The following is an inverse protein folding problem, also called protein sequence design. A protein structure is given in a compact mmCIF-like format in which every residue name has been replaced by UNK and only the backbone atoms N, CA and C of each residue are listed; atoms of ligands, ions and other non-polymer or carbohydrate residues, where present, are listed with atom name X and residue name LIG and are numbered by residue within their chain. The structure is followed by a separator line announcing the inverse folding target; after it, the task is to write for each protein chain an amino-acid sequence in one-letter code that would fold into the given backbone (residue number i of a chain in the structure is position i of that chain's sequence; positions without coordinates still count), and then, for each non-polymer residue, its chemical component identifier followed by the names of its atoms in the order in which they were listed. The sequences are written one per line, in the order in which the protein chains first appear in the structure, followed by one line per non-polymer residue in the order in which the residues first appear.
data_IF_149698486945
#
_entry.id   IF_149698486945
#
_cell.length_a   1.000
_cell.length_b   1.000
_cell.length_c   1.000
_cell.angle_alpha   90.00
_cell.angle_beta   90.00
_cell.angle_gamma   90.00
#
_symmetry.space_group_name_H-M   'P 1'
#
loop_
_entity.id
_entity.type
_entity.pdbx_description
1 polymer ?
#
# COMPACT_ATOMS: atom_id res chain seq x y z
N UNK A 1 -19.00 9.98 8.82
CA UNK A 1 -17.49 10.00 9.08
C UNK A 1 -16.93 10.86 8.43
N UNK A 2 -16.96 12.08 7.37
CA UNK A 2 -15.80 12.91 7.19
C UNK A 2 -14.82 11.88 5.98
N UNK A 3 -15.47 10.12 5.78
CA UNK A 3 -14.57 9.69 4.79
C UNK A 3 -14.32 10.38 3.53
N UNK A 4 -13.73 10.17 2.65
CA UNK A 4 -13.86 10.43 1.07
C UNK A 4 -13.91 8.74 0.34
N UNK A 5 -15.06 9.06 0.10
CA UNK A 5 -15.42 7.83 -0.84
C UNK A 5 -15.20 8.44 -2.22
N UNK A 6 -15.12 7.46 -3.42
CA UNK A 6 -15.29 7.52 -4.80
C UNK A 6 -16.28 6.82 -4.89
N UNK A 7 -17.05 7.28 -5.93
CA UNK A 7 -18.41 6.50 -6.24
C UNK A 7 -17.86 5.41 -7.09
N UNK A 8 -19.14 4.39 -7.22
CA UNK A 8 -18.72 2.90 -7.81
C UNK A 8 -17.38 2.20 -6.80
N UNK A 9 -16.63 2.99 -5.91
CA UNK A 9 -16.14 1.64 -4.69
C UNK A 9 -17.07 0.46 -4.32
N UNK A 10 -16.56 -0.58 -4.75
CA UNK A 10 -17.46 -1.95 -4.08
C UNK A 10 -16.79 -2.39 -2.94
N UNK A 11 -17.40 -2.21 -1.76
CA UNK A 11 -17.30 -2.96 -0.37
C UNK A 11 -18.24 -4.09 -0.28
N UNK A 12 -17.49 -5.04 0.14
CA UNK A 12 -17.89 -6.31 0.48
C UNK A 12 -17.47 -6.71 1.96
N UNK A 13 -18.31 -7.20 2.73
CA UNK A 13 -18.19 -7.05 4.07
C UNK A 13 -17.11 -8.56 4.14
N UNK A 14 -16.47 -9.15 5.04
CA UNK A 14 -15.61 -10.21 5.26
C UNK A 14 -15.85 -10.56 6.58
N UNK A 15 -15.73 -12.28 6.61
CA UNK A 15 -15.93 -12.69 7.89
C UNK A 15 -14.92 -13.53 8.59
N UNK A 16 -13.80 -13.76 7.68
CA UNK A 16 -12.79 -14.51 7.74
C UNK A 16 -11.39 -14.09 7.01
N UNK A 17 -10.20 -14.42 7.29
CA UNK A 17 -8.82 -14.05 6.86
C UNK A 17 -9.24 -14.81 5.17
N UNK A 18 -9.57 -15.57 4.36
CA UNK A 18 -9.45 -16.27 3.87
C UNK A 18 -10.67 -15.33 2.36
N UNK A 19 -11.44 -15.06 2.81
CA UNK A 19 -12.47 -14.57 2.12
C UNK A 19 -11.55 -12.69 2.03
N UNK A 20 -10.76 -11.94 2.85
CA UNK A 20 -9.70 -11.01 2.32
C UNK A 20 -8.91 -11.56 1.35
N UNK A 21 -8.10 -12.44 1.46
CA UNK A 21 -7.70 -13.06 0.72
C UNK A 21 -8.02 -13.45 -0.87
N UNK A 22 -9.08 -13.76 -0.78
CA UNK A 22 -9.98 -14.32 -2.01
C UNK A 22 -10.23 -13.37 -2.61
N UNK A 23 -10.76 -12.03 -2.16
CA UNK A 23 -10.56 -10.37 -2.70
C UNK A 23 -9.69 -9.95 -3.37
N UNK A 24 -8.17 -9.93 -2.65
CA UNK A 24 -7.18 -9.94 -2.96
C UNK A 24 -6.99 -10.52 -4.52
N UNK A 25 -6.32 -12.07 -4.42
CA UNK A 25 -6.56 -12.58 -5.35
C UNK A 25 -7.54 -12.33 -6.78
N UNK A 26 -9.05 -11.91 -6.36
CA UNK A 26 -9.51 -11.59 -7.77
C UNK A 26 -9.35 -10.05 -8.04
N UNK A 27 -8.80 -9.32 -7.05
CA UNK A 27 -7.99 -7.47 -7.60
C UNK A 27 -7.36 -7.57 -8.17
N UNK A 28 -5.83 -8.39 -8.29
CA UNK A 28 -4.72 -8.95 -8.58
C UNK A 28 -4.82 -9.38 -9.93
N UNK A 29 -6.04 -10.59 -10.54
CA UNK A 29 -6.56 -11.13 -10.93
C UNK A 29 -7.06 -9.92 -11.92
N UNK A 30 -7.89 -9.57 -11.59
CA UNK A 30 -8.51 -8.68 -12.73
C UNK A 30 -7.70 -8.01 -13.10
N UNK A 31 -6.79 -7.10 -12.10
CA UNK A 31 -5.20 -6.00 -13.08
C UNK A 31 -4.46 -6.77 -14.07
N UNK A 32 -4.41 -8.10 -13.87
CA UNK A 32 -3.72 -8.75 -14.77
C UNK A 32 -4.51 -9.06 -16.35
N UNK A 33 -5.84 -9.16 -16.16
CA UNK A 33 -6.74 -9.54 -17.31
C UNK A 33 -7.30 -8.31 -17.95
N UNK A 34 -7.02 -7.04 -17.44
CA UNK A 34 -7.09 -5.85 -18.08
C UNK A 34 -5.70 -5.57 -18.99
N UNK A 35 -4.42 -6.46 -18.77
CA UNK A 35 -3.56 -6.54 -19.39
C UNK A 35 -3.58 -7.61 -20.50
N UNK A 36 -3.74 -7.45 -21.76
CA UNK A 36 -3.84 -8.54 -22.52
C UNK A 36 -2.76 -7.94 -23.62
N UNK A 37 -1.46 -9.25 -24.34
CA UNK A 37 -0.61 -9.11 -24.32
C UNK A 37 0.86 -7.72 -24.80
N UNK A 38 1.71 -8.40 -24.32
CA UNK A 38 3.24 -7.89 -24.32
C UNK A 38 3.14 -6.45 -23.57
N UNK A 39 2.86 -5.62 -22.51
CA UNK A 39 2.82 -4.67 -21.61
C UNK A 39 2.87 -5.08 -20.56
N UNK A 40 3.90 -4.58 -19.94
CA UNK A 40 4.36 -3.85 -18.52
C UNK A 40 3.79 -2.83 -18.21
N UNK A 41 2.58 -3.46 -17.56
CA UNK A 41 1.40 -2.39 -17.14
C UNK A 41 1.06 -2.40 -15.77
N UNK A 42 1.50 -2.64 -14.79
CA UNK A 42 1.89 -2.70 -13.64
C UNK A 42 2.46 -1.57 -13.01
N UNK A 43 3.64 -0.93 -13.77
CA UNK A 43 4.27 0.61 -13.62
C UNK A 43 3.13 1.43 -14.24
N UNK A 44 2.40 1.25 -14.63
CA UNK A 44 1.16 2.61 -15.31
C UNK A 44 -0.06 2.34 -14.72
N UNK A 45 -0.45 1.82 -13.57
CA UNK A 45 -1.29 1.91 -12.66
C UNK A 45 -1.48 1.92 -11.19
N UNK A 46 -2.03 2.83 -10.61
CA UNK A 46 -1.93 2.98 -9.27
C UNK A 46 -3.15 2.18 -8.22
N UNK A 47 -2.71 0.74 -7.48
CA UNK A 47 -3.87 0.03 -6.82
C UNK A 47 -4.68 0.97 -5.63
N UNK A 48 -5.32 0.41 -5.02
CA UNK A 48 -5.82 1.56 -3.86
C UNK A 48 -6.53 -0.01 -3.41
N UNK A 49 -6.19 -0.46 -2.24
CA UNK A 49 -7.44 -1.53 -1.14
C UNK A 49 -7.47 -0.79 0.03
N UNK A 50 -8.40 -0.59 0.32
CA UNK A 50 -9.02 -0.43 1.27
C UNK A 50 -9.85 -1.29 2.44
N UNK A 51 -9.25 -1.53 3.79
CA UNK A 51 -10.12 -2.64 4.78
C UNK A 51 -10.27 -1.82 5.46
N UNK A 52 -11.88 -1.69 5.72
CA UNK A 52 -12.60 -0.83 6.97
C UNK A 52 -12.91 -2.36 8.31
N UNK A 53 -12.65 -1.54 9.29
CA UNK A 53 -12.55 -2.27 10.54
C UNK A 53 -13.54 -1.30 11.47
N UNK A 54 -15.27 -1.82 11.92
CA UNK A 54 -15.89 -1.11 12.68
C UNK A 54 -16.16 -1.88 13.82
N UNK A 55 -15.53 -1.57 14.98
CA UNK A 55 -15.79 -2.27 16.30
C UNK A 55 -17.01 -1.41 17.26
N UNK A 56 -17.47 -2.42 18.12
CA UNK A 56 -18.81 -2.20 18.88
C UNK A 56 -18.32 -2.64 20.27
N UNK A 57 -18.35 -1.37 21.06
CA UNK A 57 -18.35 -1.84 21.93
C UNK A 57 -19.42 -2.38 22.95
N UNK A 58 -19.63 -3.11 22.88
CA UNK A 58 -21.10 -4.15 23.79
C UNK A 58 -21.47 -3.68 25.03
N UNK A 59 -20.54 -3.46 25.82
CA UNK A 59 -21.27 -2.93 27.31
C UNK A 59 -21.48 -1.43 27.16
N UNK A 60 -20.28 -0.47 26.62
CA UNK A 60 -20.71 1.17 26.59
C UNK A 60 -21.32 1.37 25.81
N UNK A 61 -21.74 0.32 24.12
CA UNK A 61 -22.52 0.66 23.02
C UNK A 61 -21.59 1.67 22.20
N UNK A 62 -20.68 2.37 22.50
CA UNK A 62 -19.72 2.69 22.13
C UNK A 62 -18.73 2.08 20.46
N UNK A 63 -18.60 3.13 19.46
CA UNK A 63 -18.52 2.46 18.39
C UNK A 63 -17.17 3.21 18.06
N UNK A 64 -16.30 2.40 17.52
CA UNK A 64 -15.08 2.59 16.89
C UNK A 64 -15.18 2.06 15.04
N UNK A 65 -14.22 3.16 14.50
CA UNK A 65 -13.74 2.86 12.96
C UNK A 65 -12.67 2.95 12.67
N UNK A 66 -11.83 1.93 11.79
CA UNK A 66 -10.69 2.31 11.68
C UNK A 66 -10.29 1.85 10.30
N UNK A 67 -9.69 2.76 9.18
CA UNK A 67 -9.64 2.29 7.97
C UNK A 67 -8.31 2.24 7.84
N UNK A 68 -7.26 1.27 7.08
CA UNK A 68 -6.35 0.53 6.07
C UNK A 68 -6.58 1.03 4.96
N UNK A 69 -5.25 1.59 4.05
CA UNK A 69 -5.48 2.00 2.87
C UNK A 69 -4.02 1.65 2.65
N UNK A 70 -3.91 0.49 1.49
CA UNK A 70 -2.63 0.01 1.07
C UNK A 70 -2.44 0.13 -0.52
N UNK A 71 -1.92 1.20 -0.97
CA UNK A 71 -1.21 1.40 -1.80
C UNK A 71 -0.12 1.64 -2.77
N UNK A 72 -0.26 0.76 -3.76
CA UNK A 72 0.58 0.41 -4.57
C UNK A 72 0.76 1.67 -5.64
N UNK A 73 1.77 2.50 -6.01
CA UNK A 73 1.63 3.44 -7.00
C UNK A 73 2.25 2.51 -8.06
N UNK A 74 2.03 3.62 -9.20
CA UNK A 74 2.59 2.95 -10.50
C UNK A 74 3.96 4.15 -10.75
N UNK A 75 4.95 3.54 -11.35
CA UNK A 75 6.30 3.77 -11.59
C UNK A 75 6.44 5.43 -12.13
N UNK A 76 7.86 5.93 -11.41
CA UNK A 76 8.11 7.07 -11.15
C UNK A 76 8.91 7.71 -12.16
N UNK A 77 9.02 6.47 -12.90
CA UNK A 77 10.01 7.40 -13.82
C UNK A 77 9.64 8.12 -14.92
N UNK A 78 10.25 9.28 -15.75
CA UNK A 78 9.99 9.90 -16.42
C UNK A 78 9.52 9.64 -17.72
N UNK A 79 8.55 10.04 -18.58
CA UNK A 79 8.23 9.75 -19.73
C UNK A 79 9.16 9.93 -20.94
N UNK A 80 10.27 10.89 -20.61
CA UNK A 80 10.98 11.03 -21.36
C UNK A 80 12.50 9.32 -22.08
N UNK A 81 12.40 8.93 -20.86
CA UNK A 81 13.28 7.92 -20.37
C UNK A 81 12.44 6.59 -21.60
N UNK A 82 11.18 6.99 -21.35
CA UNK A 82 10.50 5.37 -21.65
C UNK A 82 9.77 5.05 -23.44
N UNK A 83 10.75 6.05 -24.33
CA UNK A 83 10.66 5.89 -25.69
C UNK A 83 9.31 5.99 -26.21
N UNK A 84 7.99 6.33 -25.33
CA UNK A 84 6.84 5.97 -25.73
C UNK A 84 6.03 6.96 -26.83
N UNK A 85 5.50 6.56 -27.54
CA UNK A 85 4.84 7.17 -28.64
C UNK A 85 3.19 7.04 -29.24
N UNK A 86 2.44 7.95 -29.12
CA UNK A 86 0.62 7.85 -29.54
C UNK A 86 0.41 7.55 -28.17
N UNK A 87 -0.51 6.58 -28.14
CA UNK A 87 -1.50 6.05 -27.00
C UNK A 87 -0.87 5.86 -25.82
N UNK A 88 0.36 5.15 -25.70
CA UNK A 88 1.89 4.94 -24.85
C UNK A 88 2.08 6.34 -24.19
N UNK A 89 2.62 7.21 -24.72
CA UNK A 89 2.74 8.69 -24.46
C UNK A 89 1.56 9.38 -23.16
N UNK A 90 0.38 9.23 -24.18
CA UNK A 90 -0.56 9.75 -23.35
C UNK A 90 -0.69 9.20 -21.60
N UNK A 91 -1.14 7.66 -21.67
CA UNK A 91 -1.16 6.88 -20.79
C UNK A 91 -0.04 7.37 -19.94
N UNK A 92 1.42 7.41 -20.11
CA UNK A 92 2.23 7.87 -19.48
C UNK A 92 2.06 9.13 -18.79
N UNK A 93 1.37 9.89 -19.37
CA UNK A 93 1.04 11.23 -19.05
C UNK A 93 0.40 11.44 -18.40
N UNK A 94 -0.80 10.38 -17.89
CA UNK A 94 -1.63 10.85 -17.37
C UNK A 94 -1.04 9.65 -16.01
N UNK A 95 -0.71 8.92 -16.06
CA UNK A 95 0.40 8.81 -14.76
C UNK A 95 1.02 9.41 -14.07
N UNK A 96 1.99 10.08 -14.65
CA UNK A 96 2.83 11.12 -13.88
C UNK A 96 2.11 12.30 -13.64
N UNK A 97 0.94 12.50 -14.08
CA UNK A 97 0.08 13.69 -13.84
C UNK A 97 -0.50 13.45 -12.31
N UNK A 98 -0.56 12.03 -11.89
CA UNK A 98 -1.19 11.60 -10.47
C UNK A 98 -0.12 11.72 -9.34
N UNK A 99 1.33 11.34 -10.18
CA UNK A 99 2.62 11.43 -8.91
C UNK A 99 3.04 13.15 -8.81
N UNK A 100 2.74 14.06 -10.22
CA UNK A 100 2.82 15.09 -10.07
C UNK A 100 2.30 15.97 -8.71
N UNK A 101 0.76 15.66 -9.15
CA UNK A 101 -0.29 16.00 -8.28
C UNK A 101 0.02 16.03 -6.59
N UNK A 102 0.51 14.52 -6.43
CA UNK A 102 0.79 13.42 -5.18
C UNK A 102 1.71 14.51 -4.67
N UNK A 103 3.25 14.93 -5.23
CA UNK A 103 4.32 15.61 -4.95
C UNK A 103 3.56 17.23 -4.64
N UNK A 104 2.90 17.95 -5.60
CA UNK A 104 2.09 19.22 -5.23
C UNK A 104 1.43 19.03 -4.02
N UNK A 105 0.89 18.07 -3.48
CA UNK A 105 -0.08 17.87 -2.41
C UNK A 105 1.02 18.18 -1.02
N UNK A 106 2.25 17.21 -0.75
CA UNK A 106 3.22 16.95 0.18
C UNK A 106 4.20 18.82 0.03
N UNK A 107 4.33 19.12 -0.91
CA UNK A 107 4.84 20.34 -1.13
C UNK A 107 3.94 21.61 -0.05
N UNK A 108 2.84 21.68 -0.72
CA UNK A 108 1.74 21.98 -0.14
C UNK A 108 1.38 22.05 1.54
N UNK A 109 1.31 20.90 1.79
CA UNK A 109 1.40 20.21 3.45
C UNK A 109 2.72 20.91 3.93
N UNK A 110 4.10 20.35 3.27
CA UNK A 110 5.51 21.27 3.77
C UNK A 110 5.32 22.83 3.99
N UNK A 111 4.74 23.78 2.92
CA UNK A 111 4.57 24.65 3.59
C UNK A 111 3.54 25.14 4.22
N UNK A 112 2.86 24.28 4.63
CA UNK A 112 1.32 24.76 5.40
C UNK A 112 0.56 25.64 4.40
N UNK A 113 0.66 25.54 3.96
CA UNK A 113 -0.47 26.73 2.86
C UNK A 113 -1.93 26.54 3.21
N UNK A 114 -2.62 27.07 3.33
CA UNK A 114 -3.93 27.35 3.52
C UNK A 114 -5.19 25.91 2.70
N UNK A 115 -4.68 25.86 1.42
CA UNK A 115 -5.17 25.42 0.12
C UNK A 115 -4.23 24.52 0.05
N UNK A 116 -4.45 23.05 -0.07
CA UNK A 116 -3.84 22.14 0.06
C UNK A 116 -4.58 21.05 -1.61
N UNK A 117 -3.81 21.13 -2.89
CA UNK A 117 -4.25 20.74 -3.83
C UNK A 117 -4.81 19.09 -3.82
N UNK A 118 -5.71 18.36 -3.63
CA UNK A 118 -6.16 17.61 -3.38
C UNK A 118 -6.76 16.66 -4.52
N UNK A 119 -7.54 17.88 -4.99
CA UNK A 119 -8.36 17.79 -6.22
C UNK A 119 -7.40 17.76 -7.53
N UNK A 120 -5.93 18.00 -7.87
CA UNK A 120 -5.49 17.67 -9.05
C UNK A 120 -5.64 16.47 -9.56
N UNK A 121 -5.54 15.28 -8.71
CA UNK A 121 -6.07 14.27 -9.47
C UNK A 121 -6.67 13.20 -8.73
N UNK A 122 -7.35 12.37 -8.76
CA UNK A 122 -8.59 11.09 -8.45
C UNK A 122 -8.02 10.42 -7.16
N UNK A 123 -6.46 10.32 -7.60
CA UNK A 123 -5.05 9.27 -6.12
C UNK A 123 -5.24 10.46 -5.27
N UNK A 124 -4.78 11.55 -5.27
CA UNK A 124 -4.61 12.61 -4.38
C UNK A 124 -6.12 12.59 -3.52
N UNK A 125 -7.38 12.80 -4.41
CA UNK A 125 -8.99 13.16 -3.65
C UNK A 125 -8.92 11.77 -2.95
N UNK A 126 -8.52 10.57 -3.32
CA UNK A 126 -9.26 9.40 -2.67
C UNK A 126 -8.12 9.15 -1.58
N UNK A 127 -6.93 9.87 -1.31
CA UNK A 127 -5.86 9.81 -0.27
C UNK A 127 -6.20 10.84 0.38
N UNK A 128 -6.99 11.79 0.24
CA UNK A 128 -7.15 13.21 1.32
C UNK A 128 -6.83 12.78 2.55
N UNK A 129 -7.67 12.29 3.10
CA UNK A 129 -8.00 11.63 4.65
C UNK A 129 -7.03 11.11 5.24
N UNK A 130 -5.75 10.50 4.45
CA UNK A 130 -4.49 9.43 4.27
C UNK A 130 -3.41 11.00 4.54
N UNK A 131 -3.52 11.82 3.53
CA UNK A 131 -2.45 12.16 3.61
C UNK A 131 -2.24 13.76 3.78
N UNK A 132 -3.66 14.46 4.63
CA UNK A 132 -3.55 15.29 5.17
C UNK A 132 -4.90 15.47 6.42
N UNK A 133 -5.55 14.20 6.62
CA UNK A 133 -6.20 13.58 7.93
C UNK A 133 -5.84 13.54 9.41
N UNK A 134 -6.60 12.53 10.14
CA UNK A 134 -6.18 11.95 11.26
C UNK A 134 -6.13 10.88 10.54
N UNK A 135 -4.95 10.92 10.18
CA UNK A 135 -3.89 9.33 9.73
C UNK A 135 -2.54 8.83 9.90
N UNK A 136 -2.42 8.10 10.23
CA UNK A 136 -0.73 7.33 10.29
C UNK A 136 -0.58 7.11 9.18
N UNK A 137 0.39 7.71 7.92
CA UNK A 137 0.71 7.16 7.08
C UNK A 137 2.42 6.82 6.72
N UNK A 138 2.35 5.52 6.49
CA UNK A 138 4.17 5.28 6.17
C UNK A 138 4.12 5.23 4.44
N UNK A 139 5.65 5.42 4.10
CA UNK A 139 5.91 5.71 2.91
C UNK A 139 6.43 4.56 2.63
N UNK A 140 7.10 3.82 1.88
CA UNK A 140 7.77 3.01 1.54
C UNK A 140 8.51 3.46 0.53
N UNK A 141 9.89 3.36 0.28
CA UNK A 141 10.12 3.59 -1.26
C UNK A 141 11.38 2.82 -1.51
N UNK A 142 11.13 2.64 -2.95
CA UNK A 142 11.53 1.27 -3.64
C UNK A 142 12.80 2.25 -4.80
N UNK A 143 14.05 1.66 -4.05
CA UNK A 143 14.89 2.23 -5.65
C UNK A 143 15.66 1.00 -6.29
N UNK A 144 16.41 0.95 -7.52
CA UNK A 144 17.44 0.30 -7.61
C UNK A 144 18.87 0.17 -7.22
N UNK A 145 19.44 -0.10 -7.24
CA UNK A 145 21.06 -0.44 -7.05
C UNK A 145 22.09 -0.12 -7.85
N UNK A 146 21.22 -0.37 -9.30
CA UNK A 146 21.94 -0.48 -10.90
C UNK A 146 22.44 1.24 -10.93
N UNK A 147 23.51 1.24 -11.48
CA UNK A 147 24.06 2.40 -11.71
C UNK A 147 23.28 3.60 -13.43
N UNK A 148 22.63 2.34 -14.27
CA UNK A 148 21.39 2.33 -14.93
C UNK A 148 20.35 3.56 -14.81
N UNK A 149 20.04 3.31 -13.50
CA UNK A 149 19.06 3.91 -12.66
C UNK A 149 19.20 4.79 -11.59
N UNK A 150 20.24 5.19 -11.28
CA UNK A 150 21.06 5.98 -10.24
C UNK A 150 20.26 7.35 -10.21
N UNK A 151 19.91 7.73 -11.57
CA UNK A 151 19.31 9.33 -11.51
C UNK A 151 17.87 9.41 -10.91
N UNK A 152 16.78 8.20 -11.22
CA UNK A 152 15.94 7.58 -10.77
C UNK A 152 15.80 7.27 -9.50
N UNK A 153 16.22 6.68 -8.91
CA UNK A 153 16.90 6.26 -7.42
C UNK A 153 16.93 7.45 -6.42
N UNK A 154 18.33 8.43 -7.52
CA UNK A 154 18.12 9.99 -6.27
C UNK A 154 17.14 10.67 -6.32
N UNK A 155 16.37 10.47 -7.48
CA UNK A 155 15.14 11.52 -7.19
C UNK A 155 13.86 11.08 -6.76
N UNK A 156 13.25 9.50 -6.35
CA UNK A 156 13.06 9.04 -5.36
C UNK A 156 13.16 9.25 -3.89
N UNK A 157 14.81 8.72 -3.89
CA UNK A 157 15.46 9.22 -2.21
C UNK A 157 15.17 10.68 -2.07
N UNK A 158 15.43 11.83 -3.18
CA UNK A 158 14.74 13.52 -2.72
C UNK A 158 13.39 13.63 -2.57
N UNK A 159 12.60 13.27 -3.57
CA UNK A 159 11.05 13.69 -3.01
C UNK A 159 10.88 12.47 -1.11
N UNK A 160 11.38 11.35 -0.77
CA UNK A 160 10.73 10.93 0.14
C UNK A 160 11.45 11.48 1.55
N UNK A 161 12.73 12.06 1.24
CA UNK A 161 12.74 13.48 1.93
C UNK A 161 12.45 14.70 1.96
N UNK A 162 11.79 14.99 1.46
CA UNK A 162 10.82 16.19 1.18
C UNK A 162 9.41 15.06 2.22
N UNK A 163 9.08 14.11 1.70
CA UNK A 163 7.49 13.34 2.06
C UNK A 163 7.58 13.25 3.73
N UNK A 164 9.11 12.88 4.09
CA UNK A 164 9.45 13.00 5.89
C UNK A 164 9.43 13.65 6.59
N UNK A 165 9.44 15.26 6.03
CA UNK A 165 9.27 16.21 6.86
C UNK A 165 8.11 16.63 6.70
N UNK A 166 6.87 16.08 6.71
CA UNK A 166 5.10 16.55 6.42
C UNK A 166 4.95 15.89 8.08
N UNK A 167 4.18 16.99 8.49
CA UNK A 167 3.47 16.97 9.60
C UNK A 167 2.04 16.75 9.41
N UNK A 168 1.47 15.15 9.82
CA UNK A 168 0.19 14.87 9.38
C UNK A 168 -0.88 15.75 11.12
N UNK A 169 -0.19 16.46 11.74
CA UNK A 169 -0.80 16.95 12.84
C UNK A 169 -1.22 15.59 13.73
N UNK A 170 -1.54 15.61 15.42
CA UNK A 170 -1.72 14.62 16.67
C UNK A 170 -2.94 13.67 16.11
N UNK A 171 -2.65 12.58 15.70
CA UNK A 171 -3.58 11.26 15.71
C UNK A 171 -4.77 11.59 17.02
N UNK A 172 -5.67 11.57 16.54
CA UNK A 172 -7.23 12.12 17.82
C UNK A 172 -7.48 10.62 18.16
N UNK A 173 -7.18 10.83 19.96
CA UNK A 173 -7.79 9.43 20.59
C UNK A 173 -9.12 9.43 20.52
N UNK A 174 -9.61 8.99 19.71
CA UNK A 174 -11.51 8.60 19.86
C UNK A 174 -11.05 7.40 20.92
N UNK A 175 -11.55 7.80 21.93
CA UNK A 175 -11.93 7.06 23.06
C UNK A 175 -11.20 7.28 24.36
N UNK A 176 -11.94 8.42 25.13
CA UNK A 176 -11.67 8.87 26.17
C UNK A 176 -12.37 8.76 27.51
N UNK A 177 -13.31 7.52 27.78
CA UNK A 177 -14.45 7.56 28.56
C UNK A 177 -14.44 6.68 29.84
N UNK A 178 -14.22 6.62 30.96
CA UNK A 178 -14.57 5.88 31.85
C UNK A 178 -14.09 4.35 31.62
N UNK A 179 -14.92 3.83 30.77
CA UNK A 179 -15.01 2.02 30.18
C UNK A 179 -13.59 1.76 29.83
N UNK A 180 -12.71 2.62 29.56
CA UNK A 180 -11.59 2.44 29.07
C UNK A 180 -10.73 0.94 29.83
N UNK A 181 -10.72 1.09 30.99
CA UNK A 181 -9.80 0.03 31.47
C UNK A 181 -9.66 -1.27 30.83
N UNK A 182 -11.04 -1.53 31.22
CA UNK A 182 -11.19 -3.13 30.76
C UNK A 182 -10.84 -3.54 28.99
N UNK A 183 -11.59 -2.66 28.51
CA UNK A 183 -11.39 -2.74 26.95
C UNK A 183 -9.73 -2.45 26.74
N UNK A 184 -8.90 -1.92 27.54
CA UNK A 184 -7.76 -1.40 26.85
C UNK A 184 -6.95 -2.77 27.24
N UNK A 185 -7.29 -3.41 28.31
CA UNK A 185 -6.54 -4.43 28.87
C UNK A 185 -6.65 -5.63 27.77
N UNK A 186 -8.07 -5.51 27.17
CA UNK A 186 -8.59 -6.62 26.55
C UNK A 186 -8.03 -6.83 24.95
N UNK A 187 -7.61 -5.42 24.60
CA UNK A 187 -6.74 -4.84 23.14
C UNK A 187 -5.37 -5.31 23.65
N UNK A 188 -4.53 -5.39 24.43
CA UNK A 188 -3.70 -5.40 25.02
C UNK A 188 -3.00 -6.94 24.75
N UNK A 189 -3.92 -7.69 25.78
CA UNK A 189 -3.87 -9.28 25.83
C UNK A 189 -4.14 -9.75 24.06
N UNK A 190 -4.87 -9.16 23.54
CA UNK A 190 -5.17 -9.44 21.61
C UNK A 190 -4.14 -9.03 21.15
N UNK A 191 -3.66 -7.91 21.34
CA UNK A 191 -2.17 -7.52 20.49
C UNK A 191 -0.84 -8.06 20.63
N UNK A 192 -0.79 -8.89 22.24
CA UNK A 192 0.12 -9.82 23.05
C UNK A 192 0.61 -10.86 22.14
N UNK A 193 -0.97 -11.76 22.08
CA UNK A 193 -1.57 -13.08 20.68
C UNK A 193 -0.94 -12.61 19.64
N UNK A 194 -1.56 -11.46 19.00
CA UNK A 194 -1.07 -11.42 17.54
C UNK A 194 0.38 -11.47 17.63
N UNK A 195 1.26 -10.53 18.19
CA UNK A 195 2.47 -10.84 17.78
C UNK A 195 3.04 -11.67 17.74
N UNK A 196 2.75 -12.41 19.17
CA UNK A 196 3.43 -14.14 19.36
C UNK A 196 2.81 -15.14 17.88
N UNK A 197 1.60 -14.87 17.75
CA UNK A 197 1.30 -15.85 16.41
C UNK A 197 2.23 -15.25 15.09
N UNK A 198 2.34 -13.76 14.82
CA UNK A 198 3.17 -13.65 13.91
C UNK A 198 4.93 -13.82 13.97
N UNK A 199 5.31 -13.72 14.70
CA UNK A 199 6.55 -14.48 15.44
C UNK A 199 6.47 -15.76 15.27
N UNK A 200 5.62 -16.67 15.20
CA UNK A 200 5.50 -18.22 15.00
C UNK A 200 5.22 -18.56 13.59
N UNK A 201 4.86 -16.93 12.73
CA UNK A 201 4.38 -17.43 11.25
C UNK A 201 5.68 -17.10 10.67
N UNK A 202 6.68 -16.06 11.51
CA UNK A 202 7.72 -15.46 10.62
C UNK A 202 9.13 -16.63 10.51
N UNK A 203 8.99 -17.56 11.86
CA UNK A 203 10.13 -19.30 12.29
C UNK A 203 9.13 -20.44 11.25
N UNK A 204 8.05 -20.30 10.90
CA UNK A 204 7.55 -21.20 10.05
C UNK A 204 8.07 -20.79 8.19
N UNK A 205 7.95 -19.73 7.98
CA UNK A 205 7.79 -19.14 7.09
C UNK A 205 9.34 -19.26 6.57
N UNK A 206 10.55 -19.29 7.28
CA UNK A 206 11.71 -19.50 7.37
C UNK A 206 12.14 -21.03 6.86
N UNK A 207 11.48 -21.56 7.73
CA UNK A 207 11.71 -23.23 7.55
C UNK A 207 11.08 -23.61 6.07
N UNK A 208 10.19 -23.20 5.62
CA UNK A 208 9.89 -23.12 4.49
C UNK A 208 10.63 -22.69 3.73
N UNK A 209 11.50 -21.78 3.55
CA UNK A 209 12.38 -21.27 2.15
C UNK A 209 13.37 -21.99 2.28
N UNK A 210 13.96 -22.64 3.37
CA UNK A 210 14.73 -23.78 3.81
C UNK A 210 14.61 -25.01 3.13
N UNK A 211 13.50 -25.01 3.29
CA UNK A 211 12.82 -26.54 1.84
C UNK A 211 12.62 -26.51 0.79
N UNK A 212 12.16 -25.28 0.46
CA UNK A 212 12.03 -25.10 -0.95
C UNK A 212 13.48 -25.02 -2.06
N UNK A 213 14.22 -24.26 -0.76
CA UNK A 213 16.04 -24.06 -1.51
C UNK A 213 16.86 -25.62 -1.57
N UNK A 214 16.39 -26.41 -0.72
CA UNK A 214 16.57 -27.99 -0.72
C UNK A 214 16.34 -29.08 -1.54
N UNK A 215 14.62 -28.65 -2.12
CA UNK A 215 14.45 -29.22 -2.64
C UNK A 215 14.55 -29.00 -4.30
N UNK A 216 14.65 -27.73 -4.28
CA UNK A 216 15.31 -27.32 -5.81
C UNK A 216 16.55 -27.80 -5.96
N UNK A 217 17.42 -27.61 -5.15
CA UNK A 217 19.06 -27.95 -4.72
C UNK A 217 19.15 -29.59 -5.71
N UNK A 218 18.29 -30.29 -4.96
CA UNK A 218 17.93 -32.13 -5.25
C UNK A 218 17.61 -32.17 -6.77
N UNK A 219 16.58 -31.53 -6.95
CA UNK A 219 16.18 -31.45 -8.54
C UNK A 219 17.39 -31.01 -9.59
N UNK A 220 18.32 -30.06 -9.13
CA UNK A 220 18.95 -29.73 -10.30
C UNK A 220 20.57 -30.78 -10.34
N UNK A 221 20.20 -31.56 -9.02
CA UNK A 221 21.83 -32.87 -9.06
C UNK A 221 20.58 -33.62 -9.58
N UNK A 222 19.48 -34.22 -9.57
CA UNK A 222 18.94 -35.37 -10.63
C UNK A 222 18.94 -34.78 -11.72
N UNK A 223 18.24 -33.99 -12.34
CA UNK A 223 18.69 -33.64 -13.43
C UNK A 223 19.55 -33.39 -14.47
N UNK A 224 21.01 -33.11 -13.48
CA UNK A 224 22.47 -32.76 -13.91
C UNK A 224 22.98 -34.72 -14.16
N UNK A 225 22.56 -35.40 -12.73
CA UNK A 225 22.92 -36.94 -13.20
C UNK A 225 22.36 -37.68 -14.05
N UNK A 226 20.68 -37.25 -14.93
CA UNK A 226 20.12 -37.84 -16.25
C UNK A 226 20.40 -37.48 -17.30
N UNK A 227 21.59 -35.81 -17.04
CA UNK A 227 21.66 -35.38 -18.41
C UNK A 227 23.02 -35.98 -18.60
N UNK A 228 23.61 -36.60 -17.60
CA UNK A 228 25.17 -37.53 -17.85
C UNK A 228 25.10 -39.40 -17.93
N UNK A 229 23.74 -39.79 -18.19
CA UNK A 229 23.46 -40.82 -18.56
C UNK A 229 22.96 -40.86 -20.02
#
# INVERSE_FOLDING_TARGET
DGMVFTTNTRWSEVSSVEEVWALLEHAASARSRASTSMNERSSRSHLVLSVRVELAHRASGARSCGRLNLVDLAGSERVARSNASGERLKEAQHINKSLAALADVFAALLAKNAHVPYRNSKLTYLLQDSLGGDSKTLMIVNVSPSEADAAESVSSLMFASRVARVELGRASKRGGGAADTATAVELARTSRTLKEQAEELGVVKERLLKSERAAKAQREELDAALARA
#
